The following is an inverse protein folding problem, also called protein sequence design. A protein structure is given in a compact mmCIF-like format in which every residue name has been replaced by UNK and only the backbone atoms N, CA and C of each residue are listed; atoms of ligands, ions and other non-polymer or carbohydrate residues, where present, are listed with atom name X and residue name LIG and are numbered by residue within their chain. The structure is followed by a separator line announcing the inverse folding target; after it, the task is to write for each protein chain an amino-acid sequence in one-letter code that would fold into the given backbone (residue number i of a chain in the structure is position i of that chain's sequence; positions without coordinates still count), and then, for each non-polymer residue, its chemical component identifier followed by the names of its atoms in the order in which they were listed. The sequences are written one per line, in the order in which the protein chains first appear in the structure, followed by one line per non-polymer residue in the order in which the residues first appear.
data_IF_644610120301
#
_entry.id   IF_644610120301
#
_cell.length_a   1.000
_cell.length_b   1.000
_cell.length_c   1.000
_cell.angle_alpha   90.00
_cell.angle_beta   90.00
_cell.angle_gamma   90.00
#
_symmetry.space_group_name_H-M   'P 1'
#
loop_
_entity.id
_entity.type
_entity.pdbx_description
1 polymer ?
#
# COMPACT_ATOMS: atom_id res chain seq x y z
N UNK A 1 36.87 -16.48 73.44
CA UNK A 1 36.26 -16.86 74.89
C UNK A 1 34.97 -16.91 75.06
N UNK A 2 34.42 -18.20 74.95
CA UNK A 2 34.07 -19.22 76.30
C UNK A 2 33.72 -20.33 75.29
N UNK A 3 34.11 -21.34 75.55
CA UNK A 3 33.99 -22.60 76.10
C UNK A 3 33.09 -23.41 76.68
N UNK A 4 33.23 -24.50 75.69
CA UNK A 4 32.58 -25.78 76.20
C UNK A 4 31.22 -25.90 77.44
N UNK A 5 30.47 -26.87 77.20
CA UNK A 5 30.28 -28.33 77.59
C UNK A 5 28.99 -29.27 77.39
N UNK A 6 29.34 -30.50 76.99
CA UNK A 6 28.54 -31.65 77.29
C UNK A 6 28.56 -31.76 78.11
N UNK A 7 27.37 -32.65 79.32
CA UNK A 7 27.70 -33.49 79.84
C UNK A 7 27.39 -35.19 78.94
N UNK A 8 27.79 -36.01 79.42
CA UNK A 8 27.36 -37.95 79.24
C UNK A 8 26.69 -38.32 80.31
N UNK A 9 25.69 -39.12 79.86
CA UNK A 9 25.72 -40.88 80.92
C UNK A 9 25.04 -41.56 80.09
N UNK A 10 25.47 -42.68 79.78
CA UNK A 10 25.83 -43.73 79.68
C UNK A 10 24.95 -44.64 80.60
N UNK A 11 24.21 -45.91 79.66
CA UNK A 11 24.63 -47.65 80.56
C UNK A 11 23.46 -48.06 79.27
N UNK A 12 23.72 -49.02 78.62
CA UNK A 12 24.29 -50.35 78.43
C UNK A 12 23.34 -51.39 78.94
N UNK A 13 22.67 -52.47 78.31
CA UNK A 13 22.53 -53.98 78.41
C UNK A 13 23.07 -54.37 76.60
N UNK A 14 23.36 -55.75 77.05
CA UNK A 14 23.89 -55.97 75.71
C UNK A 14 23.02 -57.36 75.73
N UNK A 15 22.90 -57.78 74.37
CA UNK A 15 22.69 -59.61 73.48
C UNK A 15 21.82 -59.26 72.33
N UNK A 16 22.30 -59.88 71.39
CA UNK A 16 23.09 -60.80 70.75
C UNK A 16 22.96 -61.44 69.76
N UNK A 17 23.61 -61.63 68.73
CA UNK A 17 23.66 -61.52 67.41
C UNK A 17 22.56 -63.17 66.87
N UNK A 18 22.26 -63.05 65.77
CA UNK A 18 21.93 -64.07 64.71
C UNK A 18 20.99 -63.56 64.04
N UNK A 19 21.98 -64.50 62.70
CA UNK A 19 22.22 -64.24 61.17
C UNK A 19 20.34 -64.87 60.31
N UNK A 20 20.27 -64.10 59.44
CA UNK A 20 19.28 -64.03 58.59
C UNK A 20 19.04 -64.00 57.49
N UNK A 21 19.83 -64.90 57.08
CA UNK A 21 20.03 -64.62 55.10
C UNK A 21 18.49 -65.18 54.52
N UNK A 22 17.95 -64.11 54.18
CA UNK A 22 16.54 -64.22 53.30
C UNK A 22 16.24 -64.20 51.58
N UNK A 23 17.00 -65.13 50.98
CA UNK A 23 17.04 -64.83 49.72
C UNK A 23 15.57 -64.76 49.28
N UNK A 24 15.11 -63.30 49.27
CA UNK A 24 14.19 -62.93 48.71
C UNK A 24 14.63 -63.12 46.93
N UNK A 25 13.88 -64.26 46.63
CA UNK A 25 13.64 -64.36 44.89
C UNK A 25 12.27 -63.44 44.53
N UNK A 26 12.67 -62.47 43.84
CA UNK A 26 11.50 -61.78 43.46
C UNK A 26 11.54 -61.23 41.86
N UNK A 27 10.90 -62.44 41.20
CA UNK A 27 11.61 -62.30 39.73
C UNK A 27 11.70 -60.84 38.54
N UNK A 28 12.90 -60.74 38.01
CA UNK A 28 12.72 -60.19 37.07
C UNK A 28 12.16 -61.07 35.65
N UNK A 29 11.08 -60.64 35.84
CA UNK A 29 9.54 -60.97 34.69
C UNK A 29 9.69 -60.07 33.83
N UNK A 30 9.59 -59.82 33.11
CA UNK A 30 9.56 -58.96 31.89
C UNK A 30 8.15 -57.94 32.77
N UNK A 31 8.53 -56.92 32.66
CA UNK A 31 7.58 -55.63 33.47
C UNK A 31 6.28 -55.80 31.82
N UNK A 32 4.86 -56.12 32.23
CA UNK A 32 4.44 -55.86 31.16
C UNK A 32 4.65 -54.65 30.86
N UNK A 33 4.54 -54.39 29.59
CA UNK A 33 4.52 -52.60 28.71
C UNK A 33 3.60 -51.64 29.16
N UNK A 34 3.79 -50.90 29.54
CA UNK A 34 2.77 -49.63 30.37
C UNK A 34 2.01 -49.05 29.52
N UNK A 35 0.59 -49.52 29.56
CA UNK A 35 -0.27 -48.97 28.37
C UNK A 35 -1.26 -47.78 28.77
N UNK A 36 -1.21 -46.55 28.06
CA UNK A 36 -1.95 -45.56 28.74
C UNK A 36 -3.74 -46.12 29.19
N UNK A 37 -4.12 -45.38 30.01
CA UNK A 37 -5.53 -46.43 31.14
C UNK A 37 -6.40 -44.78 30.64
N UNK A 38 -5.91 -43.52 30.80
CA UNK A 38 -6.33 -42.48 31.43
C UNK A 38 -5.49 -41.28 30.86
N UNK A 39 -6.11 -40.09 30.14
CA UNK A 39 -5.38 -38.91 29.96
C UNK A 39 -6.07 -37.72 30.65
N UNK A 40 -5.46 -37.03 31.11
CA UNK A 40 -6.04 -35.40 31.56
C UNK A 40 -5.17 -34.60 31.13
N UNK A 41 -5.99 -33.48 30.75
CA UNK A 41 -6.00 -32.16 30.12
C UNK A 41 -5.87 -31.30 31.09
N UNK A 42 -5.38 -30.29 30.93
CA UNK A 42 -4.83 -29.26 31.86
C UNK A 42 -5.92 -28.02 31.67
N UNK A 43 -7.03 -27.81 31.08
CA UNK A 43 -8.03 -27.29 31.07
C UNK A 43 -9.30 -28.17 30.56
N UNK A 44 -10.12 -28.13 30.82
CA UNK A 44 -11.52 -28.88 30.04
C UNK A 44 -12.44 -27.88 28.85
N UNK A 45 -12.39 -26.08 28.99
CA UNK A 45 -12.57 -25.56 28.59
C UNK A 45 -11.47 -24.30 27.70
N UNK A 46 -11.74 -23.63 26.79
CA UNK A 46 -11.08 -22.97 26.07
C UNK A 46 -12.49 -21.98 25.22
N UNK A 47 -11.76 -20.53 25.56
CA UNK A 47 -12.67 -19.13 25.02
C UNK A 47 -12.27 -18.54 24.51
N UNK A 48 -11.61 -18.47 23.55
CA UNK A 48 -10.74 -17.63 22.10
C UNK A 48 -11.44 -16.49 21.42
N UNK A 49 -10.79 -15.73 20.74
CA UNK A 49 -11.21 -14.79 20.39
C UNK A 49 -10.36 -15.21 18.51
N UNK A 50 -11.39 -15.16 17.43
CA UNK A 50 -10.92 -15.57 16.40
C UNK A 50 -9.67 -15.15 15.55
N UNK A 51 -8.80 -15.74 15.31
CA UNK A 51 -7.47 -15.10 15.43
C UNK A 51 -6.37 -15.69 15.94
N UNK A 52 -7.04 -15.69 17.27
CA UNK A 52 -5.79 -16.03 18.90
C UNK A 52 -5.37 -17.75 18.69
N UNK A 53 -4.12 -17.54 18.86
CA UNK A 53 -3.35 -18.38 18.94
C UNK A 53 -3.40 -18.93 20.50
N UNK A 54 -3.56 -20.51 20.80
CA UNK A 54 -3.01 -21.11 22.03
C UNK A 54 -1.54 -22.00 21.82
N UNK A 55 -0.61 -21.83 23.24
CA UNK A 55 0.08 -22.61 23.20
C UNK A 55 -0.34 -24.15 23.36
N UNK A 56 0.60 -24.85 23.54
CA UNK A 56 0.15 -26.20 23.66
C UNK A 56 -0.72 -26.31 24.78
N UNK A 57 -1.87 -27.65 24.83
CA UNK A 57 -2.59 -27.94 26.48
C UNK A 57 -1.53 -28.61 27.14
N UNK A 58 -1.56 -28.79 28.26
CA UNK A 58 -0.46 -30.18 29.20
C UNK A 58 -1.81 -31.14 28.74
N UNK A 59 -0.84 -32.12 28.88
CA UNK A 59 -1.54 -33.18 28.71
C UNK A 59 -0.59 -34.47 30.02
N UNK A 60 -1.30 -35.38 30.54
CA UNK A 60 -0.61 -35.87 31.47
C UNK A 60 -0.91 -37.83 31.02
N UNK A 61 -0.13 -38.26 31.19
CA UNK A 61 -1.43 -39.72 31.03
C UNK A 61 -0.86 -40.90 32.22
N UNK A 62 -1.75 -41.59 32.42
CA UNK A 62 -1.78 -42.70 33.57
C UNK A 62 -2.15 -43.95 33.11
N UNK A 63 -1.13 -44.85 34.07
CA UNK A 63 -1.44 -46.18 33.66
C UNK A 63 -2.57 -46.66 34.49
N UNK A 64 -2.90 -48.14 34.28
CA UNK A 64 -3.96 -48.76 35.18
C UNK A 64 -3.78 -48.72 36.94
N UNK A 65 -2.86 -48.71 37.21
CA UNK A 65 -2.36 -48.60 38.53
C UNK A 65 -2.11 -46.74 39.38
N UNK A 66 -2.57 -46.18 38.50
CA UNK A 66 -2.86 -44.36 38.73
C UNK A 66 -1.25 -43.76 38.63
N UNK A 67 -0.48 -44.38 37.83
CA UNK A 67 1.05 -44.25 37.95
C UNK A 67 1.10 -43.13 36.50
N UNK A 68 2.07 -42.30 36.43
CA UNK A 68 2.27 -41.27 35.33
C UNK A 68 3.31 -41.64 34.11
N UNK A 69 3.19 -41.45 32.94
CA UNK A 69 3.80 -42.49 31.76
C UNK A 69 3.76 -40.96 31.32
N UNK A 70 5.46 -40.47 30.73
CA UNK A 70 6.01 -39.26 30.81
C UNK A 70 6.44 -39.64 29.18
N UNK A 71 6.12 -38.54 28.42
CA UNK A 71 6.52 -39.40 27.00
C UNK A 71 5.88 -39.53 26.38
N UNK A 72 3.95 -39.79 26.58
CA UNK A 72 3.63 -40.07 25.57
C UNK A 72 3.14 -40.06 24.48
N UNK A 73 2.82 -40.46 23.50
CA UNK A 73 2.77 -39.49 21.83
C UNK A 73 1.21 -39.63 22.05
N UNK A 74 0.81 -37.98 21.76
CA UNK A 74 -0.56 -37.66 21.48
C UNK A 74 -1.12 -37.39 20.10
N UNK A 75 -1.96 -37.83 19.54
CA UNK A 75 -2.62 -37.49 18.71
C UNK A 75 -3.55 -36.95 18.68
N UNK A 76 -4.20 -35.80 18.01
CA UNK A 76 -4.46 -34.33 17.64
C UNK A 76 -5.97 -34.26 17.11
N UNK A 77 -7.24 -33.38 17.40
CA UNK A 77 -8.11 -33.90 16.12
C UNK A 77 -9.23 -32.68 16.79
N UNK A 78 -9.53 -31.30 15.42
CA UNK A 78 -10.38 -30.80 15.64
C UNK A 78 -12.15 -31.36 15.31
N UNK A 79 -12.89 -31.46 15.83
CA UNK A 79 -14.35 -31.50 15.67
C UNK A 79 -15.01 -30.73 14.28
N UNK A 80 -14.28 -29.74 14.62
CA UNK A 80 -14.44 -28.52 13.13
C UNK A 80 -13.80 -27.55 13.19
N UNK A 81 -12.83 -27.80 12.51
CA UNK A 81 -11.22 -26.99 11.64
C UNK A 81 -12.09 -25.18 11.11
N UNK A 82 -13.05 -25.32 11.03
CA UNK A 82 -13.53 -24.40 10.32
C UNK A 82 -13.80 -23.18 11.70
N UNK A 83 -14.06 -23.43 13.00
CA UNK A 83 -13.70 -22.95 14.09
C UNK A 83 -12.82 -22.91 14.65
N UNK A 84 -11.66 -24.11 14.81
CA UNK A 84 -10.46 -24.08 16.01
C UNK A 84 -9.50 -24.71 15.37
N UNK A 85 -8.64 -25.51 14.38
CA UNK A 85 -7.41 -26.03 14.66
C UNK A 85 -6.67 -26.26 15.21
N UNK A 86 -5.98 -27.51 15.64
CA UNK A 86 -4.91 -28.02 16.16
C UNK A 86 -3.89 -28.75 15.70
N UNK A 87 -2.55 -28.53 15.96
CA UNK A 87 -0.88 -28.64 15.66
C UNK A 87 -1.16 -30.24 16.04
N UNK A 88 -0.18 -31.10 15.63
CA UNK A 88 0.23 -32.36 15.94
C UNK A 88 0.79 -32.34 17.57
N UNK A 89 1.45 -30.64 17.48
CA UNK A 89 1.84 -30.45 18.94
C UNK A 89 1.03 -30.03 19.96
N UNK A 90 0.03 -29.97 19.63
CA UNK A 90 -1.23 -29.68 20.66
C UNK A 90 -1.50 -28.06 20.40
N UNK A 91 -0.81 -27.10 19.33
CA UNK A 91 -1.03 -25.86 19.57
C UNK A 91 -2.97 -25.48 18.78
N UNK A 92 -3.28 -24.64 19.66
CA UNK A 92 -4.52 -24.17 19.22
C UNK A 92 -5.09 -22.95 18.35
N UNK A 93 -5.44 -22.56 16.88
CA UNK A 93 -5.86 -21.83 16.57
C UNK A 93 -7.41 -21.26 16.16
N UNK A 94 -7.48 -20.48 16.74
CA UNK A 94 -9.33 -20.02 16.45
C UNK A 94 -9.56 -19.34 15.23
N UNK A 95 -10.38 -20.31 14.71
CA UNK A 95 -10.20 -19.73 13.07
C UNK A 95 -11.78 -19.06 12.63
N UNK A 96 -13.11 -19.26 13.34
CA UNK A 96 -14.36 -18.81 13.13
C UNK A 96 -15.40 -19.09 14.44
N UNK A 97 -15.98 -17.64 14.46
CA UNK A 97 -16.95 -17.71 15.82
C UNK A 97 -17.57 -19.28 15.95
N UNK A 98 -18.02 -20.09 16.83
CA UNK A 98 -18.44 -20.87 17.02
C UNK A 98 -17.96 -22.09 18.40
N UNK A 99 -18.37 -23.57 18.08
CA UNK A 99 -17.89 -24.18 19.13
C UNK A 99 -17.58 -25.40 18.18
N UNK A 100 -16.46 -25.61 18.79
CA UNK A 100 -15.49 -27.03 18.51
C UNK A 100 -15.06 -28.05 19.56
N UNK A 101 -14.79 -29.43 19.72
CA UNK A 101 -14.34 -30.21 20.59
C UNK A 101 -12.57 -30.21 20.16
N UNK A 102 -12.02 -30.41 20.43
CA UNK A 102 -10.31 -30.53 20.01
C UNK A 102 -10.10 -32.08 21.54
N UNK A 103 -9.99 -32.92 20.39
CA UNK A 103 -9.53 -34.33 21.14
C UNK A 103 -8.11 -34.63 20.94
N UNK A 104 -7.87 -34.86 22.05
CA UNK A 104 -6.30 -35.72 22.72
C UNK A 104 -6.32 -37.12 22.57
N UNK A 105 -5.65 -38.08 22.03
CA UNK A 105 -5.83 -39.40 22.21
C UNK A 105 -4.14 -39.96 21.88
N UNK A 106 -4.62 -40.88 22.67
CA UNK A 106 -3.33 -41.69 22.55
C UNK A 106 -3.51 -43.35 22.88
N UNK A 107 -2.98 -44.54 21.65
CA UNK A 107 -3.65 -45.66 21.91
C UNK A 107 -5.17 -45.34 21.64
N UNK A 108 -5.88 -46.27 23.03
CA UNK A 108 -7.43 -46.43 22.83
C UNK A 108 -8.30 -45.62 23.70
N UNK A 109 -6.92 -44.54 24.30
CA UNK A 109 -8.09 -43.59 25.59
C UNK A 109 -8.16 -41.66 24.86
N UNK A 110 -8.73 -41.50 25.23
CA UNK A 110 -8.87 -39.66 24.58
C UNK A 110 -9.58 -39.48 25.59
N UNK A 111 -9.32 -37.62 25.52
CA UNK A 111 -9.35 -36.56 26.65
C UNK A 111 -10.17 -35.69 25.17
N UNK A 112 -11.04 -34.35 26.24
CA UNK A 112 -11.18 -33.61 25.07
C UNK A 112 -11.10 -32.33 25.67
N UNK A 113 -10.98 -31.03 25.22
CA UNK A 113 -11.85 -29.74 25.31
C UNK A 113 -12.97 -28.92 24.42
N UNK A 114 -13.38 -28.12 25.61
CA UNK A 114 -14.50 -27.22 24.40
C UNK A 114 -13.62 -25.98 24.27
N UNK A 115 -13.67 -25.67 23.00
CA UNK A 115 -13.47 -24.63 22.39
C UNK A 115 -15.00 -23.76 22.28
N UNK A 116 -14.68 -22.44 22.53
CA UNK A 116 -15.61 -21.32 22.41
C UNK A 116 -14.86 -20.83 21.90
N UNK A 117 -15.28 -20.26 20.78
CA UNK A 117 -14.60 -18.72 19.81
C UNK A 117 -15.51 -17.75 19.67
N UNK A 118 -15.60 -16.71 20.73
CA UNK A 118 -16.56 -15.61 20.29
C UNK A 118 -16.33 -14.85 19.13
N UNK A 119 -17.56 -14.62 18.41
CA UNK A 119 -17.63 -13.47 17.32
C UNK A 119 -17.57 -11.92 18.46
N UNK A 120 -16.52 -11.48 17.79
CA UNK A 120 -16.42 -10.09 17.61
C UNK A 120 -17.02 -9.24 16.93
N UNK A 121 -17.98 -8.19 17.55
CA UNK A 121 -19.08 -7.26 16.46
C UNK A 121 -18.28 -6.56 15.89
N UNK A 122 -18.20 -6.36 14.18
CA UNK A 122 -17.84 -5.07 13.69
C UNK A 122 -18.71 -4.05 14.14
N UNK A 123 -17.90 -2.88 14.87
CA UNK A 123 -18.60 -1.72 14.62
C UNK A 123 -18.06 -0.72 13.51
N UNK A 124 -17.40 -0.87 12.82
CA UNK A 124 -16.38 -0.13 11.61
C UNK A 124 -15.61 -1.08 10.74
N UNK A 125 -16.24 -0.50 9.55
CA UNK A 125 -15.34 -1.13 8.16
C UNK A 125 -14.83 0.14 7.34
N UNK A 126 -13.36 0.13 7.01
CA UNK A 126 -12.77 1.05 6.75
C UNK A 126 -12.11 0.43 5.53
N UNK A 127 -11.80 1.39 4.39
CA UNK A 127 -10.89 0.87 3.12
C UNK A 127 -9.74 1.20 3.36
N UNK A 128 -8.73 0.33 2.62
CA UNK A 128 -6.96 0.62 2.56
C UNK A 128 -6.43 1.69 2.06
N UNK A 129 -7.42 1.98 1.15
CA UNK A 129 -6.99 3.28 0.16
C UNK A 129 -8.77 4.45 -0.01
N UNK A 130 -8.37 5.61 -0.27
CA UNK A 130 -9.28 6.82 0.17
C UNK A 130 -9.77 7.12 -1.43
N UNK A 131 -8.98 7.17 -2.00
CA UNK A 131 -10.01 7.26 -3.58
C UNK A 131 -9.52 6.64 -5.04
N UNK A 132 -10.45 5.92 -5.02
CA UNK A 132 -10.26 4.65 -6.25
C UNK A 132 -10.38 5.67 -7.84
N UNK A 133 -9.49 5.49 -8.31
CA UNK A 133 -9.81 5.97 -10.09
C UNK A 133 -9.07 4.92 -10.91
N UNK A 134 -9.75 4.67 -11.85
CA UNK A 134 -9.68 3.33 -12.75
C UNK A 134 -9.67 3.34 -13.92
N UNK A 135 -8.90 3.25 -15.27
CA UNK A 135 -9.09 2.68 -16.43
C UNK A 135 -9.89 2.11 -16.62
N UNK A 136 -11.16 1.90 -17.86
CA UNK A 136 -11.51 0.97 -18.47
C UNK A 136 -10.69 -0.12 -18.91
N UNK A 137 -10.95 -0.96 -18.72
CA UNK A 137 -10.50 -3.00 -18.84
C UNK A 137 -9.71 -3.12 -17.91
N UNK A 138 -9.03 -2.41 -16.90
CA UNK A 138 -8.08 -2.14 -15.86
C UNK A 138 -8.95 -2.95 -14.25
N UNK A 139 -7.89 -3.72 -13.55
CA UNK A 139 -8.62 -4.58 -12.72
C UNK A 139 -7.62 -4.20 -10.84
N UNK A 140 -8.25 -4.16 -9.95
CA UNK A 140 -7.67 -3.82 -9.19
C UNK A 140 -8.40 -4.54 -7.97
N UNK A 141 -7.87 -4.92 -6.78
CA UNK A 141 -8.31 -5.89 -5.72
C UNK A 141 -8.35 -4.64 -4.43
N UNK A 142 -9.51 -4.18 -4.03
CA UNK A 142 -9.93 -3.55 -2.95
C UNK A 142 -9.96 -4.52 -1.51
N UNK A 143 -8.67 -4.20 -0.38
CA UNK A 143 -8.92 -4.62 0.43
C UNK A 143 -9.42 -3.52 2.31
N UNK A 144 -10.24 -4.43 2.87
CA UNK A 144 -10.79 -3.41 4.05
C UNK A 144 -10.62 -4.20 5.56
N UNK A 145 -10.55 -3.10 6.27
CA UNK A 145 -10.05 -3.92 7.83
C UNK A 145 -11.69 -3.91 8.36
N UNK A 146 -11.64 -4.43 9.17
CA UNK A 146 -12.96 -4.38 10.13
C UNK A 146 -12.74 -4.32 11.24
N UNK A 147 -13.05 -3.16 12.09
CA UNK A 147 -12.58 -2.79 13.32
C UNK A 147 -14.22 -3.03 14.69
N UNK A 148 -13.67 -3.43 15.83
CA UNK A 148 -14.55 -3.65 16.85
C UNK A 148 -14.66 -1.87 17.46
N UNK A 149 -15.67 -2.44 18.34
CA UNK A 149 -16.22 -0.82 19.21
C UNK A 149 -14.78 0.18 19.48
N UNK A 150 -13.77 -0.54 19.84
CA UNK A 150 -12.26 0.05 20.59
C UNK A 150 -11.61 -0.18 19.31
N UNK A 151 -11.53 0.28 18.36
CA UNK A 151 -10.57 0.56 16.94
C UNK A 151 -9.36 -1.23 16.48
N UNK A 152 -9.47 -2.07 17.24
CA UNK A 152 -9.13 -3.21 17.07
C UNK A 152 -9.57 -4.27 15.86
N UNK A 153 -8.54 -5.08 15.22
CA UNK A 153 -9.28 -5.68 14.35
C UNK A 153 -9.85 -6.81 14.46
N UNK A 154 -11.18 -6.60 14.35
CA UNK A 154 -12.11 -7.86 14.41
C UNK A 154 -12.23 -9.10 13.43
N UNK A 155 -12.18 -9.99 13.92
CA UNK A 155 -11.74 -11.61 12.78
C UNK A 155 -13.50 -12.74 12.89
N UNK A 156 -13.22 -13.49 12.21
CA UNK A 156 -14.43 -14.07 11.44
C UNK A 156 -15.53 -13.87 11.53
N UNK A 157 -15.42 -12.51 10.67
CA UNK A 157 -17.03 -11.54 9.96
C UNK A 157 -17.46 -12.57 8.56
N UNK A 158 -18.18 -12.37 8.16
CA UNK A 158 -18.34 -12.41 6.38
C UNK A 158 -18.54 -11.21 5.84
N UNK A 159 -17.90 -11.31 4.36
CA UNK A 159 -18.65 -10.13 3.31
C UNK A 159 -18.83 -10.45 2.31
N UNK A 160 -19.50 -9.24 2.00
CA UNK A 160 -20.72 -9.16 0.25
C UNK A 160 -19.98 -7.95 -0.18
N UNK A 161 -19.75 -8.33 -1.28
CA UNK A 161 -18.82 -6.97 -2.19
C UNK A 161 -20.41 -6.68 -3.23
N UNK A 162 -20.44 -5.40 -3.68
CA UNK A 162 -21.60 -4.92 -4.35
C UNK A 162 -21.46 -3.76 -5.21
N UNK A 163 -21.49 -3.13 -6.42
CA UNK A 163 -21.47 -1.75 -7.08
C UNK A 163 -22.67 -1.45 -7.37
N UNK A 164 -23.00 0.04 -7.22
CA UNK A 164 -24.27 0.18 -7.53
C UNK A 164 -24.94 0.52 -9.18
N UNK A 165 -23.86 0.42 -9.62
CA UNK A 165 -23.58 0.55 -11.18
C UNK A 165 -22.95 -0.17 -12.07
N UNK A 166 -23.15 -1.85 -12.41
CA UNK A 166 -22.55 -2.77 -12.78
C UNK A 166 -22.13 -2.31 -14.13
N UNK A 167 -23.07 -1.23 -14.31
CA UNK A 167 -22.50 -0.85 -16.05
C UNK A 167 -20.99 -0.06 -16.08
N UNK A 168 -20.43 0.52 -15.33
CA UNK A 168 -19.85 1.21 -14.62
C UNK A 168 -18.49 0.72 -14.58
N UNK A 169 -18.75 -0.31 -13.49
CA UNK A 169 -17.71 -1.71 -13.18
C UNK A 169 -18.15 -2.34 -12.46
N UNK A 170 -17.34 -3.97 -12.56
CA UNK A 170 -17.75 -5.14 -11.79
C UNK A 170 -17.23 -5.47 -10.16
N UNK A 171 -17.10 -6.01 -9.47
CA UNK A 171 -16.09 -6.72 -8.38
C UNK A 171 -16.86 -7.99 -7.95
N UNK A 172 -15.98 -8.62 -7.89
CA UNK A 172 -15.78 -10.23 -7.52
C UNK A 172 -16.11 -10.54 -5.68
N UNK A 173 -16.02 -11.50 -5.32
CA UNK A 173 -16.28 -12.33 -4.49
C UNK A 173 -15.25 -12.03 -3.41
N UNK A 174 -14.11 -11.77 -4.12
CA UNK A 174 -12.54 -11.67 -4.00
C UNK A 174 -12.30 -10.00 -3.32
N UNK A 175 -12.81 -9.20 -3.79
CA UNK A 175 -13.17 -7.85 -3.57
C UNK A 175 -12.01 -7.60 -4.79
N UNK A 176 -11.95 -8.09 -6.06
CA UNK A 176 -11.81 -7.15 -7.40
C UNK A 176 -12.88 -6.73 -8.38
N UNK A 177 -12.21 -5.29 -8.55
CA UNK A 177 -12.97 -4.21 -8.90
C UNK A 177 -12.89 -4.36 -10.73
N UNK A 178 -13.28 -4.25 -11.54
CA UNK A 178 -12.79 -4.45 -13.39
C UNK A 178 -13.66 -3.52 -13.73
N UNK A 179 -13.03 -1.92 -13.90
CA UNK A 179 -13.26 -0.92 -14.54
C UNK A 179 -14.38 -1.71 -16.17
N UNK A 180 -15.04 -1.13 -16.17
CA UNK A 180 -16.41 -1.38 -17.64
C UNK A 180 -16.26 0.11 -18.60
N UNK A 181 -17.16 0.83 -18.09
CA UNK A 181 -17.43 2.19 -18.81
C UNK A 181 -16.90 3.59 -17.67
N UNK A 182 -16.99 4.38 -19.25
CA UNK A 182 -16.46 5.99 -18.30
C UNK A 182 -17.69 6.17 -17.17
N UNK A 183 -17.27 6.81 -15.94
CA UNK A 183 -18.33 7.23 -15.05
C UNK A 183 -17.71 7.34 -13.86
N UNK A 184 -19.06 7.60 -12.94
CA UNK A 184 -18.86 7.14 -11.30
C UNK A 184 -19.67 6.62 -10.98
N UNK A 185 -19.02 5.51 -9.91
CA UNK A 185 -20.18 4.81 -9.50
C UNK A 185 -19.53 4.23 -7.77
N UNK A 186 -20.01 3.73 -6.88
CA UNK A 186 -20.03 3.19 -5.43
C UNK A 186 -19.58 1.99 -5.34
N UNK A 187 -18.83 1.71 -4.85
CA UNK A 187 -18.21 0.27 -4.64
C UNK A 187 -18.72 0.46 -3.12
N UNK A 188 -19.34 -0.97 -2.67
CA UNK A 188 -20.25 -1.07 -1.43
C UNK A 188 -19.57 -2.76 -0.85
N UNK A 189 -19.43 -2.35 0.40
CA UNK A 189 -18.93 -3.89 1.18
C UNK A 189 -20.04 -3.96 2.53
N UNK A 190 -20.30 -5.03 2.70
CA UNK A 190 -21.60 -5.68 3.49
C UNK A 190 -20.45 -6.50 4.95
N UNK A 191 -19.96 -5.78 5.89
CA UNK A 191 -19.61 -6.77 6.53
C UNK A 191 -20.56 -7.16 8.10
N UNK A 192 -20.90 -8.65 7.75
CA UNK A 192 -21.71 -8.68 8.64
C UNK A 192 -23.23 -7.70 8.55
N UNK A 193 -23.17 -6.91 9.61
CA UNK A 193 -24.47 -5.93 9.81
C UNK A 193 -23.98 -4.17 9.28
N UNK A 194 -22.64 -3.93 8.93
CA UNK A 194 -21.93 -3.02 9.01
C UNK A 194 -21.78 -2.87 7.37
N UNK A 195 -22.15 -2.00 6.37
CA UNK A 195 -22.10 -1.16 5.51
C UNK A 195 -20.98 -0.18 5.14
N UNK A 196 -19.66 0.02 4.47
CA UNK A 196 -19.30 0.61 4.04
C UNK A 196 -19.07 0.96 2.51
N UNK A 197 -18.46 1.95 2.04
CA UNK A 197 -18.70 2.68 0.65
C UNK A 197 -17.77 3.79 0.57
N UNK A 198 -17.38 3.36 -0.61
CA UNK A 198 -15.94 3.83 -1.76
C UNK A 198 -16.48 4.34 -3.33
N UNK A 199 -16.64 5.90 -3.12
CA UNK A 199 -16.22 6.62 -4.56
C UNK A 199 -15.25 5.81 -5.33
N UNK A 200 -16.05 5.18 -6.82
CA UNK A 200 -15.19 4.74 -7.96
C UNK A 200 -15.19 5.86 -9.36
N UNK A 201 -14.06 6.26 -9.51
CA UNK A 201 -14.03 6.88 -10.80
C UNK A 201 -13.30 6.31 -12.04
N UNK A 202 -14.51 6.11 -12.97
CA UNK A 202 -13.88 5.51 -14.10
C UNK A 202 -13.47 5.62 -15.32
N UNK A 203 -12.32 5.64 -15.89
CA UNK A 203 -12.02 6.60 -17.14
C UNK A 203 -11.73 5.45 -18.07
N UNK A 204 -12.48 5.61 -19.34
CA UNK A 204 -12.30 5.59 -20.61
C UNK A 204 -10.94 6.04 -21.28
N UNK A 205 -10.30 6.79 -21.00
CA UNK A 205 -9.08 7.08 -21.30
C UNK A 205 -9.25 8.16 -20.74
N UNK A 206 -7.77 9.04 -20.98
CA UNK A 206 -6.98 9.75 -20.04
C UNK A 206 -7.80 11.34 -20.91
N UNK A 207 -8.41 12.30 -19.79
CA UNK A 207 -8.81 13.02 -19.93
C UNK A 207 -7.50 14.62 -20.46
N UNK A 208 -6.72 14.84 -20.93
CA UNK A 208 -5.99 15.75 -21.68
C UNK A 208 -6.56 17.12 -21.88
N UNK A 209 -6.14 18.06 -20.84
CA UNK A 209 -6.93 19.68 -21.44
C UNK A 209 -5.18 20.03 -21.41
N UNK A 210 -5.13 21.00 -22.75
CA UNK A 210 -4.17 22.22 -22.65
C UNK A 210 -4.67 23.37 -21.49
N UNK A 211 -4.06 23.72 -21.04
CA UNK A 211 -4.55 25.04 -19.91
C UNK A 211 -4.13 26.29 -19.98
N UNK A 212 -2.96 26.07 -20.93
CA UNK A 212 -2.37 27.32 -21.28
C UNK A 212 -0.90 27.10 -22.26
N UNK A 213 -0.72 28.02 -23.08
CA UNK A 213 0.14 28.43 -23.98
C UNK A 213 0.66 29.73 -23.28
N UNK A 214 2.11 29.40 -23.08
CA UNK A 214 2.48 30.85 -22.96
C UNK A 214 4.19 31.11 -23.88
N UNK A 215 4.16 32.57 -24.21
CA UNK A 215 5.09 32.38 -25.12
C UNK A 215 6.41 33.65 -23.98
N UNK A 216 7.74 32.83 -24.39
CA UNK A 216 8.85 33.53 -23.65
C UNK A 216 9.72 33.49 -24.55
N UNK A 217 10.28 35.61 -25.02
CA UNK A 217 11.03 35.90 -25.50
C UNK A 217 12.44 35.22 -25.09
N UNK A 218 12.81 34.88 -24.32
CA UNK A 218 14.22 34.56 -23.40
C UNK A 218 14.30 33.07 -23.47
N UNK A 219 14.91 32.12 -23.65
CA UNK A 219 15.63 30.69 -23.36
C UNK A 219 17.08 30.86 -22.83
N UNK A 220 17.10 30.23 -21.28
CA UNK A 220 17.78 30.03 -21.05
C UNK A 220 18.75 29.09 -21.25
N UNK A 221 20.21 28.57 -21.98
CA UNK A 221 20.54 28.16 -22.82
C UNK A 221 21.35 27.19 -21.68
N UNK A 222 21.88 26.00 -22.20
CA UNK A 222 22.37 24.68 -21.56
C UNK A 222 23.84 25.22 -20.35
N UNK A 223 24.02 26.61 -20.43
CA UNK A 223 25.11 26.79 -19.23
C UNK A 223 24.41 28.12 -19.17
N UNK A 224 23.35 27.64 -18.38
CA UNK A 224 22.41 28.85 -17.33
C UNK A 224 22.26 30.75 -17.61
N UNK A 225 22.83 30.45 -18.90
CA UNK A 225 22.95 32.33 -19.37
C UNK A 225 21.56 32.90 -20.14
N UNK A 226 21.33 33.85 -19.65
CA UNK A 226 20.05 34.70 -20.19
C UNK A 226 20.74 35.87 -21.16
N UNK A 227 20.63 35.77 -22.15
CA UNK A 227 21.18 36.47 -23.14
C UNK A 227 20.18 37.71 -23.58
N UNK A 228 20.62 38.89 -23.18
CA UNK A 228 19.70 40.05 -23.68
C UNK A 228 19.88 40.54 -24.52
N UNK A 229 18.34 40.69 -25.11
CA UNK A 229 18.21 41.01 -27.18
C UNK A 229 19.18 42.22 -27.32
N UNK A 230 19.70 42.03 -28.41
CA UNK A 230 19.35 43.06 -29.29
C UNK A 230 18.93 42.90 -30.84
N UNK A 231 18.14 43.70 -30.83
CA UNK A 231 17.76 42.85 -32.29
C UNK A 231 17.59 41.18 -32.87
N UNK A 232 15.73 41.09 -32.87
CA UNK A 232 15.28 40.00 -33.65
C UNK A 232 15.70 39.25 -34.14
N UNK A 233 16.11 38.16 -33.61
CA UNK A 233 17.25 37.35 -33.88
C UNK A 233 17.21 35.65 -32.72
N UNK A 234 16.78 35.86 -31.66
CA UNK A 234 16.19 34.72 -30.77
C UNK A 234 14.94 34.42 -30.84
N UNK A 235 14.92 33.11 -31.13
CA UNK A 235 13.74 32.17 -30.93
C UNK A 235 12.82 32.66 -30.15
N UNK A 236 11.64 32.35 -30.34
CA UNK A 236 10.19 31.95 -29.30
C UNK A 236 10.04 30.59 -28.55
N UNK A 237 10.09 30.73 -27.09
CA UNK A 237 9.82 29.15 -26.37
C UNK A 237 7.98 29.30 -26.31
N UNK A 238 7.88 28.50 -26.71
CA UNK A 238 6.40 28.09 -26.33
C UNK A 238 6.14 26.67 -25.42
N UNK A 239 5.86 27.79 -24.80
CA UNK A 239 5.38 26.56 -23.49
C UNK A 239 4.11 26.24 -23.08
N UNK A 240 3.31 25.44 -23.21
CA UNK A 240 2.48 24.26 -23.39
C UNK A 240 2.19 23.89 -21.53
N UNK A 241 1.06 24.16 -21.35
CA UNK A 241 0.54 23.73 -20.06
C UNK A 241 -0.62 22.22 -20.03
N UNK A 242 -0.47 21.38 -19.49
CA UNK A 242 -1.51 20.59 -19.54
C UNK A 242 -2.00 19.99 -17.92
N UNK A 243 -3.49 19.64 -17.93
CA UNK A 243 -3.72 19.19 -16.79
C UNK A 243 -4.15 17.38 -17.23
N UNK A 244 -4.01 16.84 -16.29
CA UNK A 244 -4.73 15.23 -17.08
C UNK A 244 -5.68 14.91 -15.93
N UNK A 245 -6.55 14.31 -15.87
CA UNK A 245 -7.41 13.94 -14.49
C UNK A 245 -6.75 12.32 -13.94
N UNK A 246 -5.68 11.85 -15.03
CA UNK A 246 -5.23 10.66 -14.69
C UNK A 246 -3.54 10.95 -15.11
N UNK A 247 -2.99 9.97 -14.40
CA UNK A 247 -1.28 9.72 -14.92
C UNK A 247 -1.37 9.68 -16.35
N UNK A 248 -0.14 10.77 -16.89
CA UNK A 248 -0.05 11.11 -18.53
C UNK A 248 0.52 9.33 -19.25
N UNK A 249 0.26 9.59 -20.28
CA UNK A 249 0.37 7.96 -20.63
C UNK A 249 1.67 7.88 -21.08
N UNK A 250 2.69 7.28 -21.24
CA UNK A 250 4.16 7.80 -21.36
C UNK A 250 3.88 7.98 -23.15
N UNK A 251 3.03 7.43 -23.73
CA UNK A 251 3.32 7.78 -25.52
C UNK A 251 2.48 9.01 -25.58
N UNK A 252 2.14 9.82 -24.97
CA UNK A 252 1.66 11.08 -24.92
C UNK A 252 2.35 12.05 -26.11
N UNK A 253 1.80 13.07 -27.09
CA UNK A 253 2.49 13.36 -27.90
C UNK A 253 1.63 15.12 -27.55
N UNK A 254 2.35 16.12 -27.66
CA UNK A 254 2.00 16.93 -27.48
C UNK A 254 2.10 17.89 -29.32
N UNK A 255 1.80 18.78 -29.81
CA UNK A 255 2.13 19.58 -31.21
C UNK A 255 1.71 21.14 -30.96
N UNK A 256 2.40 21.87 -31.74
CA UNK A 256 2.00 23.49 -31.57
C UNK A 256 2.02 23.51 -33.09
N UNK A 257 1.23 24.14 -33.70
CA UNK A 257 1.05 24.79 -35.16
C UNK A 257 0.93 26.02 -34.90
N UNK A 258 1.78 27.13 -35.79
CA UNK A 258 1.59 28.55 -35.78
C UNK A 258 1.86 29.08 -37.18
N UNK A 259 1.51 30.59 -37.68
CA UNK A 259 0.70 30.74 -38.50
C UNK A 259 0.17 31.90 -38.52
N UNK A 260 0.19 32.80 -39.53
CA UNK A 260 -1.05 34.07 -39.91
C UNK A 260 -1.49 33.91 -41.11
N UNK A 261 -2.62 34.84 -41.36
CA UNK A 261 -3.82 34.65 -42.07
C UNK A 261 -3.52 33.81 -43.17
N UNK A 262 -2.38 33.78 -44.08
CA UNK A 262 -1.93 32.52 -45.28
C UNK A 262 -2.17 31.24 -44.42
N UNK A 263 -1.93 30.83 -43.23
CA UNK A 263 -2.35 29.54 -42.94
C UNK A 263 -0.93 28.93 -42.11
N UNK A 264 -0.69 27.74 -41.64
CA UNK A 264 0.43 27.18 -40.61
C UNK A 264 1.54 27.77 -41.49
N UNK A 265 2.74 28.36 -40.54
CA UNK A 265 4.11 28.55 -41.40
C UNK A 265 4.86 27.45 -40.59
N UNK A 266 4.53 27.53 -39.28
CA UNK A 266 5.58 26.83 -38.37
C UNK A 266 4.88 25.44 -37.50
N UNK A 267 5.50 24.22 -37.63
CA UNK A 267 4.93 23.02 -36.71
C UNK A 267 6.06 22.29 -36.14
N UNK A 268 5.52 21.66 -34.73
CA UNK A 268 6.25 20.85 -34.61
C UNK A 268 5.21 19.90 -33.40
N UNK A 269 5.91 18.80 -32.79
CA UNK A 269 5.20 17.73 -31.91
C UNK A 269 6.58 17.11 -30.66
N UNK A 270 6.27 17.14 -29.69
CA UNK A 270 7.05 16.30 -28.07
C UNK A 270 6.47 15.73 -27.61
N UNK A 271 7.10 14.41 -27.02
CA UNK A 271 6.74 13.68 -26.20
C UNK A 271 6.57 14.26 -25.08
N UNK A 272 5.50 14.01 -24.31
CA UNK A 272 5.45 13.98 -23.03
C UNK A 272 6.60 13.47 -22.14
N UNK A 273 7.49 13.70 -21.90
CA UNK A 273 8.10 12.73 -21.11
C UNK A 273 7.54 12.47 -19.77
N UNK A 274 7.89 10.85 -19.14
CA UNK A 274 7.49 9.89 -17.87
C UNK A 274 7.31 10.73 -16.85
N UNK A 275 7.74 11.92 -16.52
CA UNK A 275 8.08 12.17 -15.29
C UNK A 275 7.13 13.69 -14.65
N UNK A 276 5.66 13.68 -15.39
CA UNK A 276 4.56 15.02 -14.74
C UNK A 276 4.21 14.56 -13.58
N UNK A 277 4.02 15.22 -12.43
CA UNK A 277 3.88 14.68 -11.21
C UNK A 277 1.66 14.67 -11.90
N UNK A 278 1.03 13.89 -10.81
CA UNK A 278 -0.15 14.00 -10.67
C UNK A 278 -0.83 15.34 -10.64
N UNK A 279 -0.11 16.50 -10.65
CA UNK A 279 -1.16 18.02 -10.34
C UNK A 279 -0.75 18.62 -11.47
N UNK A 280 -1.85 19.84 -11.98
CA UNK A 280 -1.72 20.88 -12.48
C UNK A 280 -0.03 21.64 -11.80
N UNK A 281 0.74 22.06 -12.55
CA UNK A 281 2.00 22.56 -12.60
C UNK A 281 1.74 23.92 -13.17
N UNK A 282 0.67 24.83 -12.32
CA UNK A 282 0.30 26.34 -12.86
C UNK A 282 2.00 26.83 -13.07
N UNK A 283 3.11 26.68 -12.66
CA UNK A 283 4.39 27.17 -12.49
C UNK A 283 5.56 26.38 -13.55
N UNK A 284 5.19 24.98 -14.25
CA UNK A 284 5.88 24.30 -15.32
C UNK A 284 5.75 23.84 -16.10
N UNK A 285 5.89 24.25 -17.60
CA UNK A 285 5.53 23.64 -18.63
C UNK A 285 5.37 22.02 -18.71
N UNK A 286 4.68 21.57 -19.70
CA UNK A 286 4.58 20.06 -19.61
C UNK A 286 5.22 19.74 -20.75
N UNK A 287 5.13 20.44 -21.51
CA UNK A 287 6.06 20.79 -22.99
C UNK A 287 6.80 22.16 -23.46
N UNK A 288 7.66 22.20 -24.31
CA UNK A 288 8.47 23.40 -24.42
C UNK A 288 8.75 22.98 -25.83
N UNK A 289 8.58 23.90 -26.68
CA UNK A 289 8.84 24.18 -28.20
C UNK A 289 9.91 25.46 -28.83
N UNK A 290 10.74 25.62 -29.32
CA UNK A 290 11.77 26.30 -30.24
C UNK A 290 10.77 26.92 -31.46
N UNK A 291 10.57 28.25 -31.41
CA UNK A 291 10.23 28.94 -32.69
C UNK A 291 11.16 29.40 -33.08
N UNK A 292 12.12 28.79 -34.58
CA UNK A 292 12.80 29.92 -35.04
C UNK A 292 12.39 31.21 -35.10
N UNK A 293 13.30 32.31 -35.32
CA UNK A 293 12.89 34.09 -35.13
C UNK A 293 12.84 34.35 -36.67
N UNK A 294 13.02 33.31 -37.71
CA UNK A 294 12.76 33.61 -38.95
C UNK A 294 11.18 33.06 -39.42
N UNK A 295 10.45 32.72 -38.78
CA UNK A 295 8.42 32.41 -38.99
C UNK A 295 8.17 33.04 -38.00
N UNK A 296 8.50 34.05 -37.15
CA UNK A 296 7.57 35.18 -36.15
C UNK A 296 7.56 36.44 -37.07
N UNK A 297 6.22 36.62 -37.41
CA UNK A 297 5.72 37.89 -38.35
C UNK A 297 4.97 38.48 -37.17
N UNK A 298 4.22 40.00 -37.72
CA UNK A 298 3.41 40.57 -37.17
C UNK A 298 2.17 39.28 -37.72
N UNK A 299 1.13 39.70 -36.64
CA UNK A 299 -0.17 38.79 -36.45
C UNK A 299 0.47 37.35 -36.53
N UNK A 300 0.80 36.78 -36.10
CA UNK A 300 1.55 35.37 -35.96
C UNK A 300 0.65 35.07 -34.50
N UNK A 301 0.18 33.64 -34.63
CA UNK A 301 -0.50 33.15 -33.84
C UNK A 301 -0.48 31.34 -33.73
N UNK A 302 -0.22 30.98 -32.49
CA UNK A 302 -0.33 29.50 -32.37
C UNK A 302 -1.69 28.75 -31.55
N UNK A 303 -1.55 27.56 -32.09
CA UNK A 303 -2.47 26.50 -31.20
C UNK A 303 -1.50 25.41 -31.23
N UNK A 304 -1.79 24.86 -29.48
CA UNK A 304 -1.67 23.67 -29.04
C UNK A 304 -2.37 22.48 -29.09
N UNK A 305 -1.88 21.42 -29.60
CA UNK A 305 -2.82 20.11 -29.60
C UNK A 305 -2.46 19.45 -28.88
N UNK A 306 -3.21 18.70 -28.10
CA UNK A 306 -2.56 17.26 -27.39
C UNK A 306 -2.79 15.89 -28.19
N UNK A 307 -2.07 14.89 -28.11
CA UNK A 307 -1.85 13.78 -28.81
C UNK A 307 -2.81 14.20 -30.29
N UNK A 308 -1.78 14.33 -30.98
CA UNK A 308 -1.93 14.71 -32.26
C UNK A 308 -2.05 13.25 -33.36
N UNK A 309 -1.56 12.15 -32.80
CA UNK A 309 -1.31 10.89 -33.12
C UNK A 309 -2.70 9.82 -32.92
N UNK A 310 -3.91 10.07 -32.12
CA UNK A 310 -4.92 9.56 -31.73
C UNK A 310 -4.57 8.44 -31.20
N UNK A 311 -3.06 8.25 -29.97
CA UNK A 311 -2.54 6.98 -29.87
C UNK A 311 -3.31 6.56 -28.27
N UNK A 312 -4.18 7.69 -28.04
CA UNK A 312 -4.81 7.19 -26.31
C UNK A 312 -6.57 8.30 -27.04
N UNK A 313 -7.33 6.85 -26.18
CA UNK A 313 -8.50 7.88 -26.71
C UNK A 313 -8.61 9.05 -26.00
N UNK A 314 -9.36 10.40 -26.16
CA UNK A 314 -9.86 11.11 -25.72
C UNK A 314 -11.27 11.18 -25.58
N UNK A 315 -11.44 11.56 -24.14
CA UNK A 315 -13.07 11.41 -23.78
C UNK A 315 -13.58 13.24 -24.15
N UNK A 316 -12.69 13.89 -24.20
CA UNK A 316 -13.38 15.34 -24.64
C UNK A 316 -13.08 16.00 -25.73
N UNK A 317 -12.55 15.81 -26.86
CA UNK A 317 -11.71 16.28 -28.12
C UNK A 317 -12.12 18.04 -27.97
N UNK A 318 -12.73 18.82 -27.34
CA UNK A 318 -12.48 20.37 -27.04
C UNK A 318 -11.80 20.72 -26.10
N UNK A 319 -11.15 19.77 -25.39
CA UNK A 319 -10.01 20.49 -24.35
C UNK A 319 -8.79 19.69 -25.00
N UNK A 320 -8.25 19.15 -26.16
CA UNK A 320 -7.41 18.66 -27.35
C UNK A 320 -6.72 19.90 -27.49
N UNK A 321 -7.36 21.19 -27.88
CA UNK A 321 -6.74 22.56 -28.12
C UNK A 321 -7.08 23.76 -27.85
N UNK A 322 -5.91 24.06 -27.68
CA UNK A 322 -5.89 25.24 -27.14
C UNK A 322 -5.15 27.03 -28.24
N UNK A 323 -5.59 27.94 -28.04
CA UNK A 323 -6.81 28.93 -27.07
C UNK A 323 -7.97 27.77 -27.60
N UNK A 324 -9.04 27.46 -26.26
CA UNK A 324 -10.24 27.37 -26.51
C UNK A 324 -11.23 27.65 -27.90
N UNK A 325 -10.97 29.62 -28.45
CA UNK A 325 -10.96 30.20 -29.39
C UNK A 325 -10.28 31.55 -29.22
N UNK A 326 -10.18 31.17 -30.86
CA UNK A 326 -9.50 32.39 -31.51
C UNK A 326 -7.80 31.66 -31.25
N UNK A 327 -6.96 32.64 -31.73
CA UNK A 327 -5.45 32.20 -31.87
C UNK A 327 -4.68 32.92 -30.78
N UNK A 328 -3.61 32.41 -29.98
CA UNK A 328 -2.64 33.11 -29.32
C UNK A 328 -1.97 33.51 -29.96
N UNK A 329 -2.29 35.50 -30.40
CA UNK A 329 -1.02 36.48 -31.21
C UNK A 329 -0.17 36.45 -30.22
N UNK A 330 1.02 36.09 -30.75
CA UNK A 330 2.14 36.43 -30.42
C UNK A 330 2.60 37.94 -30.37
N UNK A 331 2.60 39.16 -29.98
CA UNK A 331 2.92 40.28 -30.12
C UNK A 331 4.47 40.56 -29.97
N UNK A 332 5.37 41.00 -31.24
CA UNK A 332 6.34 41.75 -30.40
C UNK A 332 6.20 43.21 -29.80
N UNK A 333 6.96 43.28 -28.96
CA UNK A 333 7.13 44.06 -28.18
C UNK A 333 8.58 44.92 -28.94
N UNK A 334 8.58 45.89 -29.53
CA UNK A 334 10.25 46.13 -29.58
C UNK A 334 10.80 46.76 -28.63
N UNK A 335 11.65 46.57 -28.20
CA UNK A 335 12.47 47.19 -26.84
C UNK A 335 12.84 48.88 -27.52
N UNK A 336 13.16 49.64 -26.93
CA UNK A 336 13.93 50.58 -27.58
C UNK A 336 15.15 50.52 -27.14
N UNK A 337 16.13 50.84 -28.41
CA UNK A 337 18.04 50.42 -28.15
C UNK A 337 17.99 51.10 -26.73
N UNK A 338 18.71 50.08 -25.83
CA UNK A 338 19.60 50.66 -24.44
C UNK A 338 20.42 51.43 -25.20
N UNK A 339 20.39 52.54 -24.43
CA UNK A 339 21.55 54.06 -24.91
C UNK A 339 22.23 53.56 -23.81
N UNK A 340 23.39 52.91 -24.52
CA UNK A 340 24.61 52.90 -23.20
C UNK A 340 25.65 54.17 -23.16
N UNK A 341 25.82 55.04 -22.92
CA UNK A 341 26.62 55.98 -22.68
C UNK A 341 27.89 55.23 -21.55
N UNK A 342 28.60 55.48 -22.56
CA UNK A 342 29.98 54.66 -21.58
C UNK A 342 30.14 56.68 -21.36
N UNK A 343 30.67 56.64 -19.95
CA UNK A 343 31.36 58.00 -19.63
C UNK A 343 33.02 57.61 -19.31
N UNK A 344 34.58 57.69 -20.22
CA UNK A 344 35.30 57.40 -20.30
C UNK A 344 35.58 58.21 -19.11
N UNK A 345 36.04 57.75 -17.79
CA UNK A 345 37.00 58.47 -16.80
C UNK A 345 38.68 58.01 -17.15
N UNK A 346 39.16 59.36 -17.06
CA UNK A 346 40.56 59.56 -17.55
C UNK A 346 41.49 59.24 -16.34
N UNK A 347 42.16 58.46 -16.08
CA UNK A 347 43.05 57.63 -15.03
C UNK A 347 44.23 58.89 -14.97
N UNK A 348 44.53 59.27 -14.46
CA UNK A 348 46.37 59.23 -14.05
C UNK A 348 46.88 58.22 -13.59
N UNK A 349 48.44 58.02 -14.07
CA UNK A 349 49.44 57.19 -14.25
C UNK A 349 49.54 56.89 -12.52
N UNK A 350 49.14 57.26 -11.90
CA UNK A 350 48.82 57.05 -10.22
C UNK A 350 47.31 56.39 -10.31
N UNK A 351 46.85 56.40 -11.00
CA UNK A 351 44.90 56.25 -10.85
C UNK A 351 44.41 56.99 -10.40
N UNK A 352 44.54 57.74 -9.94
CA UNK A 352 43.46 59.12 -9.15
C UNK A 352 42.57 59.22 -11.08
N UNK A 353 41.61 59.67 -10.45
CA UNK A 353 40.54 60.73 -11.46
C UNK A 353 41.02 61.74 -11.86
N UNK A 354 40.93 62.26 -13.05
CA UNK A 354 41.50 63.62 -13.39
C UNK A 354 40.92 64.71 -14.19
N UNK A 355 39.08 64.38 -14.35
CA UNK A 355 38.78 64.72 -14.69
C UNK A 355 36.66 64.16 -14.80
N UNK A 356 35.96 65.23 -15.02
CA UNK A 356 34.76 65.05 -14.35
C UNK A 356 34.56 65.89 -16.86
N UNK A 357 34.09 64.74 -16.47
CA UNK A 357 33.01 64.73 -17.79
C UNK A 357 31.39 63.73 -17.74
#
# INVERSE_FOLDING_TARGET
MISVRMPSMLRRFASGTLLGLAASCGGDGPTPPRVVARLELGTATLALKAGEVRPPISVRAFDQAGAEIPGVVVAWQSSDPLVGTVTTSGVITAVGPGHATITASSGAVSATVALEVALVPVARVIFASGLAEMLVGRSATFRITALDSLGAEAGGWTREWSIDDPTVARVDDAGVVTALRHGTTTLRVRVDTVLASQDLRVHTALDLAVTGLTFAQVVQNDSGTVPIIRNGGLPVAANVFLSADARIAPDTWVRVRCGDSGGVSWEDSVRVNDALPLVSLPDSPAAQFIIPNARVSSGFSCNAEVDPRQGVPDTLRMNNRFPRSGDEVVTTIEVPALEITFVPIVLAADGGVIGNV
#
